data_IF_158202520516
#
_entry.id   IF_158202520516
#
_cell.length_a   1.000
_cell.length_b   1.000
_cell.length_c   1.000
_cell.angle_alpha   90.00
_cell.angle_beta   90.00
_cell.angle_gamma   90.00
#
_symmetry.space_group_name_H-M   'P 1'
#
loop_
_entity.id
_entity.type
_entity.pdbx_description
1 polymer ?
#
# COMPACT_ATOMS: atom_id res chain seq x y z
N UNK A 1 -59.22 -22.50 -118.94
CA UNK A 1 -59.01 -23.64 -117.97
C UNK A 1 -58.68 -22.92 -116.59
N UNK A 2 -59.68 -23.03 -115.41
CA UNK A 2 -59.49 -23.65 -114.85
C UNK A 2 -58.71 -23.70 -113.05
N UNK A 3 -58.81 -23.27 -112.12
CA UNK A 3 -60.02 -22.65 -111.32
C UNK A 3 -59.33 -22.12 -109.88
N UNK A 4 -60.21 -21.17 -110.00
CA UNK A 4 -60.23 -20.45 -108.46
C UNK A 4 -60.12 -20.42 -107.40
N UNK A 5 -59.87 -19.94 -105.99
CA UNK A 5 -60.42 -18.58 -105.62
C UNK A 5 -59.58 -18.46 -104.32
N UNK A 6 -58.96 -17.11 -103.67
CA UNK A 6 -59.77 -15.46 -102.96
C UNK A 6 -60.13 -15.51 -101.78
N UNK A 7 -59.06 -15.41 -100.89
CA UNK A 7 -60.12 -14.56 -99.59
C UNK A 7 -58.75 -14.11 -99.13
N UNK A 8 -58.05 -12.55 -98.68
CA UNK A 8 -58.54 -11.15 -98.26
C UNK A 8 -58.45 -11.10 -96.87
N UNK A 9 -57.29 -10.25 -96.24
CA UNK A 9 -57.25 -9.31 -95.75
C UNK A 9 -57.93 -8.92 -94.09
N UNK A 10 -56.67 -8.40 -93.19
CA UNK A 10 -56.51 -8.05 -92.40
C UNK A 10 -57.59 -7.55 -90.97
N UNK A 11 -56.87 -6.80 -89.45
CA UNK A 11 -56.05 -6.04 -89.89
C UNK A 11 -55.34 -6.20 -87.91
N UNK A 12 -53.93 -6.08 -87.37
CA UNK A 12 -53.76 -5.73 -85.91
C UNK A 12 -53.97 -4.57 -85.27
N UNK A 13 -54.21 -4.38 -84.13
CA UNK A 13 -54.50 -3.35 -83.11
C UNK A 13 -53.97 -3.62 -81.42
N UNK A 14 -53.61 -3.26 -81.10
CA UNK A 14 -53.03 -2.23 -79.63
C UNK A 14 -52.63 -3.55 -78.37
N UNK A 15 -51.49 -3.04 -77.77
CA UNK A 15 -51.57 -2.51 -76.67
C UNK A 15 -50.20 -1.91 -75.81
N UNK A 16 -49.90 -1.03 -75.58
CA UNK A 16 -48.59 -0.46 -74.52
C UNK A 16 -49.39 -0.88 -73.18
N UNK A 17 -48.21 -0.88 -72.23
CA UNK A 17 -47.73 -1.00 -70.68
C UNK A 17 -48.53 -1.81 -69.40
N UNK A 18 -47.79 -1.31 -68.59
CA UNK A 18 -47.22 -0.33 -67.73
C UNK A 18 -46.54 -0.44 -66.96
N UNK A 19 -45.35 0.32 -66.61
CA UNK A 19 -44.46 1.08 -65.33
C UNK A 19 -45.24 0.65 -63.45
N UNK A 20 -44.63 0.02 -62.78
CA UNK A 20 -44.96 0.11 -61.38
C UNK A 20 -43.61 -0.50 -60.44
N UNK A 21 -43.11 1.02 -60.12
CA UNK A 21 -42.46 0.95 -58.82
C UNK A 21 -42.23 -0.42 -57.37
N UNK A 22 -41.10 0.18 -57.02
CA UNK A 22 -40.85 -0.42 -55.58
C UNK A 22 -39.30 -1.39 -55.83
N UNK A 23 -38.29 -0.98 -54.71
CA UNK A 23 -38.05 -0.45 -53.57
C UNK A 23 -36.78 -0.18 -53.58
N UNK A 24 -36.66 0.75 -52.13
CA UNK A 24 -35.49 1.56 -51.45
C UNK A 24 -34.79 -0.15 -50.90
N UNK A 25 -33.52 -0.50 -51.57
CA UNK A 25 -32.52 -1.05 -50.63
C UNK A 25 -31.06 -0.73 -50.29
N UNK A 26 -30.96 0.31 -49.15
CA UNK A 26 -30.18 0.21 -47.92
C UNK A 26 -28.84 -0.06 -48.60
N UNK A 27 -27.56 0.67 -49.11
CA UNK A 27 -26.61 0.23 -49.13
C UNK A 27 -26.26 -0.23 -48.15
N UNK A 28 -26.28 -1.62 -47.72
CA UNK A 28 -25.74 -2.19 -46.49
C UNK A 28 -23.94 -2.06 -46.35
N UNK A 29 -23.28 -1.41 -46.03
CA UNK A 29 -22.06 -1.31 -45.53
C UNK A 29 -21.20 -2.85 -45.76
N UNK A 30 -20.88 -3.18 -46.78
CA UNK A 30 -19.91 -4.12 -47.67
C UNK A 30 -18.63 -4.16 -46.30
N UNK A 31 -19.62 -5.14 -45.07
CA UNK A 31 -18.52 -5.36 -43.86
C UNK A 31 -17.67 -6.79 -44.62
N UNK A 32 -16.70 -6.39 -45.22
CA UNK A 32 -15.48 -7.40 -45.55
C UNK A 32 -15.50 -8.51 -45.29
N UNK A 33 -15.97 -9.98 -45.48
CA UNK A 33 -16.30 -10.93 -45.19
C UNK A 33 -14.79 -11.67 -45.36
N UNK A 34 -14.36 -12.17 -44.36
CA UNK A 34 -12.99 -13.14 -44.72
C UNK A 34 -13.17 -13.94 -45.62
N UNK A 35 -11.71 -13.88 -46.57
CA UNK A 35 -12.10 -14.88 -47.45
C UNK A 35 -12.28 -16.19 -47.62
N UNK A 36 -13.32 -16.98 -47.84
CA UNK A 36 -14.03 -18.01 -47.83
C UNK A 36 -13.65 -18.81 -48.59
N UNK A 37 -12.90 -20.12 -48.17
CA UNK A 37 -12.59 -21.00 -49.20
C UNK A 37 -13.18 -22.70 -48.94
N UNK A 38 -13.44 -23.58 -49.51
CA UNK A 38 -14.12 -24.71 -49.90
C UNK A 38 -15.29 -24.75 -48.83
N UNK A 39 -16.55 -23.62 -49.59
CA UNK A 39 -18.23 -23.80 -49.39
C UNK A 39 -18.14 -23.46 -47.99
N UNK A 40 -17.14 -22.32 -47.40
CA UNK A 40 -17.39 -21.93 -46.05
C UNK A 40 -16.20 -22.53 -44.79
N UNK A 41 -16.06 -24.24 -45.43
CA UNK A 41 -15.30 -24.81 -44.23
C UNK A 41 -13.88 -24.21 -43.47
N UNK A 42 -13.40 -23.27 -44.28
CA UNK A 42 -12.15 -22.61 -43.89
C UNK A 42 -12.67 -21.17 -44.04
N UNK A 43 -12.13 -20.43 -42.82
CA UNK A 43 -12.40 -18.80 -42.81
C UNK A 43 -10.70 -18.49 -42.38
N UNK A 44 -9.95 -17.54 -42.60
CA UNK A 44 -8.79 -16.99 -42.58
C UNK A 44 -8.97 -15.49 -41.82
N UNK A 45 -8.68 -15.98 -40.65
CA UNK A 45 -8.53 -14.29 -39.74
C UNK A 45 -7.23 -14.10 -40.03
N UNK A 46 -6.72 -12.52 -40.64
CA UNK A 46 -5.62 -12.06 -40.82
C UNK A 46 -5.80 -11.41 -38.79
N UNK A 47 -4.49 -11.67 -38.28
CA UNK A 47 -3.99 -11.14 -36.98
C UNK A 47 -2.73 -10.90 -36.68
N UNK A 48 -2.60 -9.28 -36.61
CA UNK A 48 -1.21 -8.96 -36.46
C UNK A 48 -0.81 -9.72 -35.39
N UNK A 49 0.38 -10.34 -35.18
CA UNK A 49 1.00 -10.93 -34.39
C UNK A 49 2.16 -10.49 -34.39
N UNK A 50 3.02 -10.45 -33.18
CA UNK A 50 4.45 -10.17 -32.97
C UNK A 50 5.49 -11.16 -33.87
N UNK A 51 6.20 -10.55 -34.23
CA UNK A 51 7.54 -11.00 -35.68
C UNK A 51 8.15 -11.74 -33.68
N UNK A 52 9.19 -12.46 -34.37
CA UNK A 52 10.42 -12.94 -33.75
C UNK A 52 11.40 -11.71 -33.31
N UNK A 53 11.04 -10.70 -34.20
CA UNK A 53 11.75 -9.57 -33.45
C UNK A 53 11.01 -8.78 -32.93
N UNK A 54 9.58 -8.45 -32.92
CA UNK A 54 8.27 -8.35 -31.96
C UNK A 54 8.20 -8.63 -30.71
N UNK A 55 8.54 -10.23 -30.68
CA UNK A 55 8.88 -11.01 -29.44
C UNK A 55 10.46 -10.65 -28.79
N UNK A 56 11.49 -10.74 -29.24
CA UNK A 56 12.41 -10.05 -28.93
C UNK A 56 12.59 -8.63 -28.08
N UNK A 57 11.95 -7.77 -28.92
CA UNK A 57 11.86 -6.12 -28.46
C UNK A 57 10.78 -6.50 -26.88
N UNK A 58 9.95 -7.47 -27.11
CA UNK A 58 9.02 -7.29 -25.78
C UNK A 58 10.05 -7.97 -24.81
N UNK A 59 10.55 -9.31 -25.06
CA UNK A 59 11.31 -9.86 -24.05
C UNK A 59 12.62 -8.96 -23.52
N UNK A 60 13.59 -8.45 -24.08
CA UNK A 60 14.20 -7.20 -23.96
C UNK A 60 13.78 -6.06 -22.65
N UNK A 61 12.63 -5.63 -23.36
CA UNK A 61 11.73 -4.46 -22.88
C UNK A 61 11.47 -5.15 -21.35
N UNK A 62 10.84 -6.30 -21.12
CA UNK A 62 10.22 -6.98 -19.90
C UNK A 62 11.81 -7.11 -18.90
N UNK A 63 12.81 -7.32 -19.72
CA UNK A 63 14.03 -7.65 -18.68
C UNK A 63 14.76 -6.45 -18.32
N UNK A 64 14.59 -5.74 -18.79
CA UNK A 64 15.46 -4.40 -18.52
C UNK A 64 14.61 -3.12 -17.39
N UNK A 65 13.01 -4.02 -17.86
CA UNK A 65 11.93 -3.27 -16.73
C UNK A 65 12.45 -4.18 -15.68
N UNK A 66 12.08 -5.04 -15.62
CA UNK A 66 12.71 -5.94 -14.39
C UNK A 66 13.89 -5.72 -13.49
N UNK A 67 14.71 -5.66 -14.65
CA UNK A 67 16.54 -5.91 -13.51
C UNK A 67 16.24 -3.87 -13.06
N UNK A 68 15.59 -2.97 -13.78
CA UNK A 68 15.10 -1.55 -13.13
C UNK A 68 14.33 -1.57 -12.32
N UNK A 69 13.44 -2.55 -12.06
CA UNK A 69 12.69 -2.46 -10.58
C UNK A 69 13.44 -3.05 -9.55
N UNK A 70 14.33 -4.15 -10.05
CA UNK A 70 14.60 -5.12 -8.54
C UNK A 70 15.88 -4.35 -8.25
N UNK A 71 16.73 -3.21 -8.74
CA UNK A 71 17.54 -2.44 -8.43
C UNK A 71 17.23 -1.37 -7.87
N UNK A 72 16.12 -1.05 -7.79
CA UNK A 72 15.38 0.48 -7.35
C UNK A 72 14.60 0.44 -6.19
N UNK A 73 14.03 -0.36 -6.43
CA UNK A 73 12.87 -1.27 -5.11
C UNK A 73 13.87 -0.57 -3.56
N UNK A 74 14.41 -1.17 -3.48
CA UNK A 74 15.02 -1.47 -2.39
C UNK A 74 15.39 -0.12 -2.00
N UNK A 75 16.62 0.84 -2.60
CA UNK A 75 16.86 2.25 -2.04
C UNK A 75 15.20 3.17 -2.13
N UNK A 76 14.53 2.76 -2.83
CA UNK A 76 13.32 3.54 -2.85
C UNK A 76 12.67 3.13 -1.03
N UNK A 77 12.05 2.36 -0.97
CA UNK A 77 11.83 1.94 0.15
C UNK A 77 12.87 2.33 1.55
N UNK A 78 14.25 1.53 1.34
CA UNK A 78 14.78 2.59 2.64
C UNK A 78 15.67 3.33 2.93
N UNK A 79 14.62 4.15 2.57
CA UNK A 79 15.25 5.85 2.20
C UNK A 79 15.48 5.96 3.48
N UNK A 80 16.58 7.10 3.17
CA UNK A 80 17.49 7.89 4.52
C UNK A 80 17.25 9.48 4.30
N UNK A 81 16.11 10.27 4.71
CA UNK A 81 15.97 11.60 4.50
C UNK A 81 15.58 11.91 5.93
N UNK A 82 16.83 12.88 6.26
CA UNK A 82 17.34 13.70 7.86
C UNK A 82 16.59 14.92 7.66
N UNK A 83 15.63 15.45 8.23
CA UNK A 83 15.18 16.93 8.64
C UNK A 83 15.83 17.74 9.49
N UNK A 84 15.84 18.69 10.07
CA UNK A 84 16.35 19.89 10.58
C UNK A 84 15.69 19.89 12.23
N UNK A 85 15.99 18.75 13.01
CA UNK A 85 14.97 18.37 14.20
C UNK A 85 15.88 18.49 15.59
N UNK A 86 15.91 18.18 16.62
CA UNK A 86 16.05 17.71 18.00
C UNK A 86 15.82 17.00 18.56
N UNK A 87 14.44 15.87 17.70
CA UNK A 87 13.76 14.73 18.29
C UNK A 87 14.03 13.70 17.60
N UNK A 88 14.11 12.71 17.98
CA UNK A 88 14.62 11.06 17.67
C UNK A 88 13.20 10.52 17.88
N UNK A 89 13.01 9.96 17.22
CA UNK A 89 12.06 8.95 17.23
C UNK A 89 12.41 7.27 17.08
N UNK A 90 12.38 6.56 17.79
CA UNK A 90 12.92 5.12 17.73
C UNK A 90 11.49 4.33 17.76
N UNK A 91 11.43 3.36 16.31
CA UNK A 91 10.78 2.17 16.74
C UNK A 91 11.05 0.93 17.65
N UNK A 92 10.21 0.96 18.68
CA UNK A 92 10.66 0.16 19.78
C UNK A 92 10.51 -1.50 19.16
N UNK A 93 9.87 -1.47 18.00
CA UNK A 93 9.86 -3.31 17.61
C UNK A 93 11.10 -3.66 16.57
N UNK A 94 12.39 -2.72 16.59
CA UNK A 94 13.46 -3.04 15.95
C UNK A 94 14.25 -3.71 16.40
N UNK A 95 15.22 -4.48 15.71
CA UNK A 95 16.76 -4.84 16.36
C UNK A 95 17.33 -4.23 16.98
N UNK A 96 18.22 -4.91 17.80
CA UNK A 96 19.42 -4.58 18.81
C UNK A 96 20.23 -3.58 17.53
N UNK A 97 20.75 -4.08 16.59
CA UNK A 97 21.30 -3.27 15.68
C UNK A 97 21.40 -1.95 15.36
N UNK A 98 19.64 -2.00 14.89
CA UNK A 98 18.86 -0.38 14.99
C UNK A 98 19.15 0.24 15.71
N UNK A 99 19.01 0.23 17.35
CA UNK A 99 19.06 0.25 18.56
C UNK A 99 20.63 1.05 18.50
N UNK A 100 21.23 -0.15 18.82
CA UNK A 100 22.85 0.71 18.26
C UNK A 100 22.77 2.08 17.43
N UNK A 101 22.61 1.68 16.37
CA UNK A 101 22.41 2.54 14.89
C UNK A 101 21.65 4.44 15.64
N UNK A 102 20.72 3.62 16.16
CA UNK A 102 19.99 4.99 16.84
C UNK A 102 20.60 5.84 17.68
N UNK A 103 21.50 5.20 18.74
CA UNK A 103 22.29 5.42 19.88
C UNK A 103 23.46 6.60 19.06
N UNK A 104 24.04 5.90 18.49
CA UNK A 104 25.05 6.57 17.84
C UNK A 104 24.56 7.82 16.57
N UNK A 105 23.48 7.55 16.02
CA UNK A 105 22.64 9.40 15.60
C UNK A 105 22.54 9.89 16.32
N UNK A 106 21.93 9.89 17.88
CA UNK A 106 21.74 10.68 19.08
C UNK A 106 22.68 11.30 19.23
N UNK A 107 24.19 10.15 19.60
CA UNK A 107 25.37 10.95 20.30
C UNK A 107 25.91 11.69 19.03
N UNK A 108 25.75 11.61 17.72
CA UNK A 108 26.39 12.72 16.99
C UNK A 108 25.71 13.63 16.41
N UNK A 109 24.17 13.21 16.44
CA UNK A 109 23.47 14.51 16.10
C UNK A 109 23.15 15.57 16.97
N UNK A 110 22.03 16.18 16.45
CA UNK A 110 21.96 17.31 17.87
C UNK A 110 20.60 17.23 18.15
N UNK A 111 20.34 15.56 18.62
CA UNK A 111 18.97 15.86 19.10
C UNK A 111 19.30 16.08 20.84
N UNK A 112 17.69 16.00 21.42
CA UNK A 112 17.88 16.52 22.76
C UNK A 112 16.64 15.58 23.37
N UNK A 113 15.90 14.87 22.44
CA UNK A 113 14.76 14.54 23.36
C UNK A 113 14.56 12.85 21.93
N UNK A 114 14.35 11.60 22.77
CA UNK A 114 14.65 10.28 21.79
C UNK A 114 12.98 10.20 22.34
N UNK A 115 11.98 9.51 21.83
CA UNK A 115 10.74 8.62 21.95
C UNK A 115 10.80 7.58 21.51
N UNK A 116 11.18 6.67 22.52
CA UNK A 116 10.78 5.05 21.74
C UNK A 116 8.95 4.89 21.71
N UNK A 117 8.95 4.17 20.47
CA UNK A 117 7.46 4.19 20.42
C UNK A 117 7.24 2.49 19.73
N UNK A 118 5.48 1.98 19.56
CA UNK A 118 5.32 0.84 19.77
C UNK A 118 4.49 0.71 20.23
N UNK A 119 3.57 -0.53 19.63
CA UNK A 119 2.43 -1.06 20.31
C UNK A 119 2.26 -2.28 21.09
N UNK A 120 1.47 -3.02 21.02
CA UNK A 120 1.36 -4.05 22.27
C UNK A 120 2.44 -5.17 21.45
N UNK A 121 3.38 -5.94 22.41
CA UNK A 121 4.13 -7.01 21.74
C UNK A 121 3.63 -8.32 20.84
N UNK A 122 3.63 -8.49 19.86
CA UNK A 122 3.40 -9.82 19.25
C UNK A 122 3.05 -10.70 19.88
N UNK A 123 2.06 -11.72 19.71
CA UNK A 123 1.48 -13.08 20.50
C UNK A 123 1.61 -12.84 21.83
N UNK A 124 1.59 -11.65 22.20
CA UNK A 124 0.50 -11.51 23.71
C UNK A 124 -0.71 -11.10 24.32
N UNK A 125 -1.57 -11.57 23.43
CA UNK A 125 -3.05 -11.23 23.30
C UNK A 125 -3.39 -9.90 23.49
N UNK A 126 -2.70 -8.59 23.22
CA UNK A 126 -3.34 -7.70 23.13
C UNK A 126 -2.88 -6.30 24.00
N UNK A 127 -2.93 -5.14 24.49
CA UNK A 127 -2.32 -4.53 25.80
C UNK A 127 -2.98 -4.74 26.63
N UNK A 128 -1.58 -5.34 27.49
CA UNK A 128 -1.85 -5.63 28.75
C UNK A 128 -1.37 -4.46 29.89
N UNK A 129 -0.18 -3.98 29.78
CA UNK A 129 0.63 -2.69 30.04
C UNK A 129 1.36 -2.11 29.41
N UNK A 130 1.75 -1.21 29.43
CA UNK A 130 2.70 0.10 28.90
C UNK A 130 3.66 -0.75 29.04
N UNK A 131 4.35 -1.47 29.61
CA UNK A 131 5.21 -2.61 29.49
C UNK A 131 5.51 -3.72 29.11
N UNK A 132 4.32 -4.07 28.42
CA UNK A 132 4.35 -5.08 27.48
C UNK A 132 4.05 -4.94 26.01
N UNK A 133 4.90 -3.43 26.03
CA UNK A 133 4.80 -2.50 24.37
C UNK A 133 6.33 -2.99 23.82
N UNK A 134 6.57 -2.46 22.40
CA UNK A 134 7.82 -2.38 21.63
C UNK A 134 8.12 -1.12 22.21
N UNK A 135 7.25 0.28 22.25
CA UNK A 135 7.88 1.39 23.19
C UNK A 135 8.72 0.99 24.36
N UNK A 136 8.43 -0.18 25.43
CA UNK A 136 9.19 -0.44 26.16
C UNK A 136 10.32 -1.28 26.10
N UNK A 137 10.18 -2.04 25.65
CA UNK A 137 11.46 -2.88 24.32
C UNK A 137 12.68 -2.32 24.25
N UNK A 138 12.05 -1.05 23.27
CA UNK A 138 12.87 -0.45 23.01
C UNK A 138 13.57 1.00 23.37
N UNK A 139 12.51 1.43 24.64
CA UNK A 139 13.23 2.47 25.69
C UNK A 139 14.34 1.60 26.20
N UNK A 140 14.04 0.04 26.83
CA UNK A 140 14.92 -0.19 27.78
C UNK A 140 16.16 -0.42 27.40
N UNK A 141 16.10 -0.93 25.81
CA UNK A 141 17.40 -0.99 24.74
C UNK A 141 18.60 0.27 24.80
N UNK A 142 17.49 1.47 24.40
CA UNK A 142 18.03 2.71 23.94
C UNK A 142 18.92 2.98 25.71
N UNK A 143 18.21 2.93 26.81
CA UNK A 143 18.95 3.48 27.67
C UNK A 143 20.20 2.36 28.29
N UNK A 144 19.72 1.00 27.95
CA UNK A 144 21.18 0.54 28.44
C UNK A 144 22.21 0.49 27.43
N UNK A 145 21.81 0.76 26.00
CA UNK A 145 22.76 1.80 25.10
C UNK A 145 23.17 3.08 25.72
N UNK A 146 22.75 3.54 26.75
CA UNK A 146 23.20 4.90 27.29
C UNK A 146 22.76 6.30 26.85
N UNK A 147 21.52 5.59 26.05
CA UNK A 147 20.30 7.38 26.03
C UNK A 147 20.27 7.65 27.45
N UNK A 148 20.51 8.66 27.71
CA UNK A 148 20.10 9.48 29.76
C UNK A 148 18.78 9.45 29.97
N UNK A 149 18.51 8.74 30.98
CA UNK A 149 17.10 8.75 30.82
C UNK A 149 16.20 10.25 31.20
N UNK A 150 16.53 11.30 31.07
CA UNK A 150 16.00 12.62 31.20
C UNK A 150 15.79 13.11 30.01
N UNK A 151 16.60 12.36 28.63
CA UNK A 151 16.18 13.06 27.10
C UNK A 151 15.19 11.32 26.31
N UNK A 152 15.25 10.21 27.24
CA UNK A 152 14.76 9.27 27.06
C UNK A 152 13.17 9.39 27.18
N UNK A 153 12.25 9.36 26.46
CA UNK A 153 10.41 9.12 27.01
C UNK A 153 9.84 7.88 26.22
N UNK A 154 9.44 7.11 26.80
CA UNK A 154 9.23 5.97 26.62
C UNK A 154 7.30 6.35 25.66
N UNK A 155 6.99 6.01 24.80
CA UNK A 155 5.59 6.52 24.54
C UNK A 155 4.85 5.31 23.70
N UNK A 156 3.92 4.56 24.70
CA UNK A 156 3.22 3.16 24.04
C UNK A 156 2.15 3.24 23.46
N UNK A 157 1.63 2.77 22.37
CA UNK A 157 0.53 2.66 21.74
C UNK A 157 -0.31 1.63 22.04
N UNK A 158 -1.52 1.66 22.95
CA UNK A 158 -2.52 0.90 23.36
C UNK A 158 -3.35 0.29 22.62
N UNK A 159 -3.11 0.12 21.43
CA UNK A 159 -4.01 -0.02 20.53
C UNK A 159 -3.16 -1.52 19.30
N UNK A 160 -4.73 -2.51 19.20
CA UNK A 160 -4.32 -3.75 18.69
C UNK A 160 -4.36 -3.79 17.30
N UNK A 161 -3.66 -4.35 16.63
CA UNK A 161 -4.20 -5.35 15.55
C UNK A 161 -4.01 -4.64 14.18
N UNK A 162 -4.71 -3.16 14.25
CA UNK A 162 -4.71 -2.63 12.82
C UNK A 162 -4.03 -1.40 12.73
N UNK A 163 -3.19 -1.61 12.04
CA UNK A 163 -2.05 0.07 11.76
C UNK A 163 -1.22 0.54 12.58
N UNK A 164 -0.13 -0.29 12.71
CA UNK A 164 0.65 -0.59 14.22
C UNK A 164 1.46 0.99 14.21
N UNK A 165 2.37 1.05 13.24
CA UNK A 165 3.02 2.10 12.94
C UNK A 165 2.02 3.43 12.90
N UNK A 166 0.99 3.48 12.49
CA UNK A 166 -0.11 4.70 12.59
C UNK A 166 -0.59 5.15 13.95
N UNK A 167 -1.05 3.67 14.48
CA UNK A 167 -1.08 3.79 16.18
C UNK A 167 -0.09 4.42 17.26
N UNK A 168 1.19 3.99 16.69
CA UNK A 168 1.94 4.51 17.41
C UNK A 168 2.19 5.94 16.98
N UNK A 169 2.35 6.46 15.81
CA UNK A 169 2.61 7.74 15.75
C UNK A 169 1.31 8.88 16.42
N UNK A 170 0.37 8.16 16.08
CA UNK A 170 -1.09 9.21 16.73
C UNK A 170 -0.65 9.16 18.42
N UNK A 171 -0.17 8.04 18.89
CA UNK A 171 0.19 7.71 20.22
C UNK A 171 1.27 9.41 21.11
N UNK A 172 2.36 8.94 19.74
CA UNK A 172 3.07 10.05 19.92
C UNK A 172 2.55 11.88 19.93
N UNK A 173 1.97 11.98 18.78
CA UNK A 173 1.04 13.17 18.92
C UNK A 173 -0.05 13.68 19.75
N UNK A 174 -0.52 12.53 20.74
CA UNK A 174 -1.66 12.56 21.57
C UNK A 174 -0.29 13.28 23.08
N UNK A 175 0.65 12.54 23.21
CA UNK A 175 1.86 12.51 24.20
C UNK A 175 2.43 13.35 23.68
N UNK A 176 2.68 14.62 22.56
CA UNK A 176 3.45 16.06 22.49
C UNK A 176 2.25 16.83 22.80
N UNK A 177 0.52 16.61 22.32
CA UNK A 177 -0.10 17.55 23.08
C UNK A 177 -0.87 17.67 24.68
N UNK A 178 -0.28 16.92 25.16
CA UNK A 178 -0.68 16.54 26.59
C UNK A 178 0.15 16.88 27.44
N UNK A 179 1.91 17.18 27.12
CA UNK A 179 3.16 17.86 27.37
C UNK A 179 3.09 19.30 27.15
N UNK A 180 2.17 19.75 26.03
CA UNK A 180 2.36 20.83 25.40
C UNK A 180 3.47 21.58 24.79
N UNK A 181 4.19 20.08 24.15
CA UNK A 181 5.21 20.28 23.23
C UNK A 181 5.17 20.40 21.54
N UNK A 182 5.58 21.71 21.52
CA UNK A 182 5.98 22.43 20.27
C UNK A 182 6.79 21.18 19.65
N UNK A 183 5.88 20.43 18.44
CA UNK A 183 6.86 20.17 17.58
C UNK A 183 6.86 20.45 15.94
N UNK A 184 8.21 21.16 14.90
CA UNK A 184 7.81 21.36 13.92
C UNK A 184 8.47 20.38 13.13
N UNK A 185 9.30 19.29 13.21
CA UNK A 185 9.93 18.02 12.73
C UNK A 185 10.37 17.28 13.67
N UNK A 186 10.76 15.78 13.16
CA UNK A 186 11.75 15.00 13.99
C UNK A 186 11.89 13.83 13.06
N UNK A 187 13.35 13.35 12.77
CA UNK A 187 13.12 11.95 12.79
C UNK A 187 13.58 10.56 13.30
N UNK A 188 12.55 9.53 12.41
CA UNK A 188 12.13 8.47 12.81
C UNK A 188 13.44 7.18 12.26
N UNK A 189 13.90 6.68 13.24
CA UNK A 189 14.82 5.63 13.32
C UNK A 189 13.81 4.28 12.69
N UNK A 190 14.09 3.38 12.00
CA UNK A 190 13.52 2.08 11.55
C UNK A 190 14.84 1.44 10.52
N UNK A 191 13.89 0.12 10.32
CA UNK A 191 15.00 -0.53 9.75
C UNK A 191 14.49 -0.90 7.97
N UNK A 192 15.64 -0.60 7.35
CA UNK A 192 15.61 -1.27 6.25
C UNK A 192 14.54 -0.57 5.18
N UNK A 193 13.42 -1.98 4.44
CA UNK A 193 12.74 -1.10 4.09
C UNK A 193 11.22 -0.72 4.11
N UNK A 194 11.23 -0.74 5.48
CA UNK A 194 10.06 -0.37 6.51
C UNK A 194 10.13 1.27 6.83
N UNK A 195 11.31 1.81 6.19
CA UNK A 195 11.68 3.20 6.26
C UNK A 195 10.31 4.56 5.61
N UNK A 196 10.20 4.18 4.78
CA UNK A 196 9.45 4.41 3.62
C UNK A 196 7.91 5.04 3.93
N UNK A 197 7.38 3.58 4.43
CA UNK A 197 6.00 3.40 5.53
C UNK A 197 6.23 4.04 6.24
N UNK A 198 6.82 3.78 7.52
CA UNK A 198 6.90 4.44 8.44
C UNK A 198 7.09 5.98 8.12
N UNK A 199 7.74 6.82 7.55
CA UNK A 199 7.27 7.72 7.15
C UNK A 199 5.67 8.44 6.81
N UNK A 200 5.48 7.60 6.03
CA UNK A 200 3.81 8.21 5.25
C UNK A 200 3.28 8.21 6.55
N UNK A 201 2.99 6.99 7.38
CA UNK A 201 1.76 7.09 8.45
C UNK A 201 2.46 7.89 9.67
N UNK A 202 3.45 8.75 9.54
CA UNK A 202 4.22 9.72 10.74
C UNK A 202 3.39 10.74 10.01
N UNK A 203 4.02 11.21 8.73
CA UNK A 203 3.20 12.28 8.16
C UNK A 203 1.42 12.48 8.54
N UNK A 204 1.23 10.83 7.97
CA UNK A 204 -0.38 10.91 8.22
C UNK A 204 -0.98 11.15 9.73
N UNK A 205 0.00 10.70 10.63
CA UNK A 205 -0.69 10.75 11.95
C UNK A 205 -0.41 12.19 12.33
N UNK A 206 0.47 13.05 12.63
CA UNK A 206 1.61 14.24 13.43
C UNK A 206 0.57 15.24 12.32
N UNK A 207 0.62 15.27 10.83
CA UNK A 207 -0.10 16.26 9.81
C UNK A 207 0.92 17.19 9.26
N UNK A 208 0.51 17.91 8.45
CA UNK A 208 1.30 18.04 7.30
C UNK A 208 2.12 19.45 7.82
N UNK A 209 2.25 20.54 8.89
CA UNK A 209 2.77 21.32 9.75
C UNK A 209 4.16 20.30 10.35
N UNK A 210 4.29 19.01 10.27
CA UNK A 210 5.12 18.99 10.82
C UNK A 210 6.41 17.65 9.73
N UNK A 211 7.25 18.37 9.75
CA UNK A 211 8.68 17.67 9.00
C UNK A 211 9.03 16.41 9.60
N UNK A 212 8.60 15.37 8.68
CA UNK A 212 8.92 13.99 9.00
C UNK A 212 10.40 13.46 8.86
N UNK A 213 11.46 13.46 8.63
CA UNK A 213 12.50 12.78 8.22
C UNK A 213 12.21 11.24 8.76
N UNK A 214 13.14 10.10 8.03
CA UNK A 214 13.54 9.37 8.68
C UNK A 214 14.93 8.39 8.43
N UNK A 215 15.61 7.80 8.96
CA UNK A 215 16.58 6.82 8.92
C UNK A 215 16.79 5.41 9.13
N UNK A 216 16.84 5.02 7.83
CA UNK A 216 16.51 3.69 7.37
C UNK A 216 17.61 2.76 8.04
N UNK A 217 18.16 2.32 8.57
CA UNK A 217 19.28 0.82 9.36
C UNK A 217 18.77 -0.41 8.73
N UNK A 218 20.23 -0.72 7.76
CA UNK A 218 20.18 -1.83 7.14
C UNK A 218 20.55 -3.31 8.05
N UNK A 219 19.74 -4.12 7.83
CA UNK A 219 20.26 -5.22 8.71
C UNK A 219 21.53 -5.92 8.54
N UNK A 220 22.49 -6.12 9.05
CA UNK A 220 23.94 -6.88 8.71
C UNK A 220 23.85 -8.35 8.42
N UNK A 221 22.83 -8.81 8.14
CA UNK A 221 22.33 -9.99 8.32
C UNK A 221 21.90 -10.66 6.43
N UNK A 222 22.24 -9.53 5.69
CA UNK A 222 22.29 -9.47 4.71
C UNK A 222 22.57 -8.66 3.82
N UNK A 223 23.36 -8.56 1.66
CA UNK A 223 23.76 -7.15 1.61
C UNK A 223 22.64 -6.73 0.65
N UNK A 224 22.07 -5.40 0.94
CA UNK A 224 20.91 -4.78 0.94
C UNK A 224 21.12 -4.34 -0.67
N UNK A 225 22.43 -4.63 -1.77
CA UNK A 225 22.50 -4.36 -3.00
C UNK A 225 21.93 -5.67 -3.91
N UNK A 226 22.07 -6.47 -2.54
CA UNK A 226 21.62 -8.26 -3.62
C UNK A 226 20.49 -8.61 -2.82
N UNK A 227 19.68 -8.13 -2.10
CA UNK A 227 18.82 -8.08 -1.29
C UNK A 227 17.53 -9.84 -1.85
N UNK A 228 17.15 -9.77 -3.09
CA UNK A 228 17.01 -10.78 -3.92
C UNK A 228 17.28 -12.11 -4.12
N UNK A 229 19.08 -12.15 -3.18
CA UNK A 229 19.44 -13.44 -3.34
C UNK A 229 19.49 -14.45 -1.97
N UNK A 230 19.15 -12.99 -1.19
CA UNK A 230 18.50 -13.70 0.39
C UNK A 230 17.09 -13.80 0.62
N UNK A 231 16.47 -14.82 1.53
CA UNK A 231 15.16 -14.96 1.77
C UNK A 231 14.44 -13.57 2.61
N UNK A 232 15.67 -12.93 3.60
CA UNK A 232 15.05 -12.32 4.25
C UNK A 232 14.55 -11.44 3.67
N UNK A 233 15.79 -10.59 2.80
CA UNK A 233 15.83 -9.49 2.04
C UNK A 233 14.61 -9.63 0.64
N UNK A 234 14.53 -10.66 0.23
CA UNK A 234 13.26 -10.67 -0.48
C UNK A 234 11.96 -10.99 0.17
N UNK A 235 11.97 -11.19 1.43
CA UNK A 235 10.58 -11.17 2.34
C UNK A 235 10.19 -9.92 2.72
N UNK A 236 11.29 -8.88 3.26
CA UNK A 236 11.32 -7.67 3.83
C UNK A 236 10.96 -6.80 2.61
N UNK A 237 11.36 -6.92 1.58
CA UNK A 237 10.75 -5.69 0.24
C UNK A 237 9.74 -6.47 -0.32
N UNK A 238 9.33 -7.51 -0.23
CA UNK A 238 7.58 -7.84 -0.91
C UNK A 238 6.67 -7.42 0.58
N UNK A 239 7.19 -8.04 1.83
CA UNK A 239 5.98 -7.36 2.54
C UNK A 239 5.92 -5.62 2.48
N UNK A 240 7.14 -5.04 2.53
CA UNK A 240 7.55 -3.45 2.83
C UNK A 240 6.71 -3.00 1.56
N UNK A 241 6.77 -3.31 -0.05
CA UNK A 241 6.30 -3.11 -0.86
C UNK A 241 4.71 -2.95 -0.85
N UNK A 242 4.10 -4.12 -0.57
CA UNK A 242 2.65 -4.50 -0.62
C UNK A 242 2.00 -3.43 0.83
N UNK A 243 2.99 -3.50 1.53
CA UNK A 243 2.47 -2.94 3.21
C UNK A 243 2.23 -0.93 2.92
N UNK A 244 3.33 -0.67 1.84
CA UNK A 244 3.51 0.61 1.54
C UNK A 244 2.41 1.31 0.45
N UNK A 245 1.79 0.00 -0.31
CA UNK A 245 0.82 0.64 -1.17
C UNK A 245 -0.20 0.33 -0.94
N UNK A 246 -0.85 -0.86 -0.01
CA UNK A 246 -1.66 -0.62 0.89
C UNK A 246 -1.51 0.64 1.43
N UNK A 247 -0.82 1.37 2.62
CA UNK A 247 -0.66 2.48 3.40
C UNK A 247 -0.83 3.65 2.06
N UNK A 248 0.05 3.99 1.25
CA UNK A 248 -0.08 4.65 -0.11
C UNK A 248 -2.08 5.04 -0.15
N UNK A 249 -2.50 4.08 -0.59
CA UNK A 249 -3.85 3.78 -1.90
C UNK A 249 -5.30 3.54 -0.89
N UNK A 250 -4.95 2.29 0.08
CA UNK A 250 -5.95 2.05 0.51
C UNK A 250 -6.56 2.34 2.00
N UNK A 251 -5.24 3.16 2.97
CA UNK A 251 -5.55 3.20 4.24
C UNK A 251 -5.90 4.82 4.42
N UNK A 252 -7.32 5.07 4.98
CA UNK A 252 -7.72 6.06 5.39
C UNK A 252 -7.94 5.82 6.79
N UNK A 253 -7.44 7.11 7.74
CA UNK A 253 -7.48 7.15 8.77
C UNK A 253 -8.74 7.66 9.18
N UNK A 254 -9.59 7.30 9.80
CA UNK A 254 -10.99 7.81 10.35
C UNK A 254 -10.79 8.44 11.84
N UNK A 255 -11.85 9.27 11.51
CA UNK A 255 -11.54 9.94 13.12
C UNK A 255 -12.08 9.41 13.92
N UNK A 256 -13.46 8.58 13.52
CA UNK A 256 -14.28 8.14 14.49
C UNK A 256 -13.28 6.48 15.47
N UNK A 257 -12.48 5.96 14.89
CA UNK A 257 -11.50 5.21 15.08
C UNK A 257 -10.54 5.92 16.17
N UNK A 258 -10.26 7.11 15.95
CA UNK A 258 -9.46 7.51 16.88
C UNK A 258 -10.09 8.08 18.51
N UNK A 259 -11.35 8.14 18.50
CA UNK A 259 -12.58 8.28 19.71
C UNK A 259 -12.99 7.15 20.28
N UNK A 260 -12.57 5.83 19.73
CA UNK A 260 -13.54 4.86 20.31
C UNK A 260 -12.67 4.30 20.83
N UNK A 261 -11.23 3.89 19.97
CA UNK A 261 -10.16 3.48 21.02
C UNK A 261 -9.24 3.84 21.98
N UNK A 262 -9.36 5.49 22.61
CA UNK A 262 -9.66 5.84 23.42
C UNK A 262 -10.32 5.33 24.69
N UNK A 263 -11.93 5.59 24.39
CA UNK A 263 -12.67 5.14 25.35
C UNK A 263 -12.48 3.60 25.44
N UNK A 264 -12.63 2.64 24.72
CA UNK A 264 -12.77 1.13 25.29
C UNK A 264 -11.79 0.66 25.61
N UNK A 265 -10.00 1.46 26.34
CA UNK A 265 -8.86 1.42 26.66
C UNK A 265 -9.86 1.80 28.56
N UNK A 266 -10.17 3.08 28.48
CA UNK A 266 -10.60 3.27 29.72
C UNK A 266 -11.62 2.79 30.07
N UNK A 267 -12.87 2.65 29.24
CA UNK A 267 -13.57 1.53 29.48
C UNK A 267 -13.76 0.02 30.58
N UNK A 268 -12.96 -0.74 30.17
CA UNK A 268 -12.62 -2.11 30.53
C UNK A 268 -11.52 -1.97 31.79
N UNK A 269 -10.84 -0.79 32.25
CA UNK A 269 -10.44 -0.73 33.60
C UNK A 269 -11.28 -0.13 34.66
N UNK A 270 -12.43 0.52 34.22
CA UNK A 270 -13.40 0.84 34.83
C UNK A 270 -14.21 -0.40 35.68
N UNK A 271 -13.98 -1.29 34.62
CA UNK A 271 -15.33 -2.43 34.76
C UNK A 271 -14.61 -3.47 35.90
N UNK A 272 -13.02 -3.51 35.60
CA UNK A 272 -12.40 -4.55 36.44
C UNK A 272 -12.17 -3.92 37.45
N UNK A 273 -12.12 -2.34 37.95
CA UNK A 273 -11.89 -2.24 38.71
C UNK A 273 -13.28 -1.92 39.87
N UNK A 274 -14.45 -1.79 38.95
CA UNK A 274 -16.09 -2.46 40.10
C UNK A 274 -15.87 -3.62 40.29
N UNK A 275 -15.43 -4.65 39.30
CA UNK A 275 -15.79 -6.41 39.82
C UNK A 275 -14.42 -6.17 40.74
N UNK A 276 -13.60 -6.13 40.74
CA UNK A 276 -12.43 -6.11 42.22
C UNK A 276 -12.52 -5.39 43.55
N UNK A 277 -13.70 -4.50 43.81
CA UNK A 277 -14.57 -4.05 44.65
C UNK A 277 -15.64 -4.88 45.27
N UNK A 278 -16.36 -5.41 43.73
CA UNK A 278 -17.06 -6.07 44.46
C UNK A 278 -16.66 -6.97 45.22
N UNK A 279 -16.06 -8.36 44.20
CA UNK A 279 -15.37 -9.05 45.34
C UNK A 279 -15.19 -8.83 46.83
N UNK A 280 -14.09 -7.76 46.73
CA UNK A 280 -13.52 -7.55 48.08
C UNK A 280 -14.05 -7.16 49.13
N UNK A 281 -16.03 -6.92 49.04
CA UNK A 281 -16.92 -7.00 49.63
C UNK A 281 -17.57 -8.34 50.32
N UNK A 282 -18.09 -8.92 49.61
CA UNK A 282 -18.31 -10.49 49.78
C UNK A 282 -17.11 -11.53 50.67
N UNK A 283 -15.86 -11.01 50.62
CA UNK A 283 -15.24 -11.64 51.62
C UNK A 283 -15.15 -11.29 53.22
N UNK A 284 -15.78 -10.22 53.54
CA UNK A 284 -15.51 -9.78 55.01
C UNK A 284 -17.09 -9.25 55.59
N UNK A 285 -18.04 -10.23 54.58
CA UNK A 285 -19.59 -10.24 55.26
C UNK A 285 -20.23 -11.42 56.09
N UNK A 286 -19.49 -12.46 56.38
CA UNK A 286 -19.68 -13.47 57.23
C UNK A 286 -19.28 -13.62 58.85
#
# INVERSE_FOLDING_TARGET
MQSSEHHVRRPGASAEEPEKFGSHEISAFALDSPPRRFWGILTRKERWGLSGGGWLILLLTAALTIAALVSNIYPFLAATDRVASNILVVEGWVHPYAIRAAVDEYRTGHYQRVFATGGPVVGKGGYVNDFQTAASVGADLLRDGGIPSGALQMVPSRVIGRDRTYSSAVALKHWFREHDVQVRGLNIVTEGAHARRSRLLFEEALGPDVDIGVISVHSPDFDARQWWYYSEGAQEIIEEGLGYLYAKFLFYPREADLAAQTNAAVGRHGLAASAALDQSRGEWGE
#
